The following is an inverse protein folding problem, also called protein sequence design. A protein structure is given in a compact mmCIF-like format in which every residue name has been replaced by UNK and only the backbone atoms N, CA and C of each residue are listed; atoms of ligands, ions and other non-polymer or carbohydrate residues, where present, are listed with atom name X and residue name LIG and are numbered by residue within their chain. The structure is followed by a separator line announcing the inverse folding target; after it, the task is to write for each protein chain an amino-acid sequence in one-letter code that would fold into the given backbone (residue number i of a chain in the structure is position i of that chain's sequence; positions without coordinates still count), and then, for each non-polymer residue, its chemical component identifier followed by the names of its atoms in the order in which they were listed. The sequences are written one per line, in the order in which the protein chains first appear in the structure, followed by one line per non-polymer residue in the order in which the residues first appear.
data_IF_146566392432
#
_entry.id   IF_146566392432
#
_cell.length_a   1.000
_cell.length_b   1.000
_cell.length_c   1.000
_cell.angle_alpha   90.00
_cell.angle_beta   90.00
_cell.angle_gamma   90.00
#
_symmetry.space_group_name_H-M   'P 1'
#
loop_
_entity.id
_entity.type
_entity.pdbx_description
1 polymer ?
#
# COMPACT_ATOMS: atom_id res chain seq x y z
N UNK A 1 3.43 28.16 9.15
CA UNK A 1 2.97 27.15 8.04
C UNK A 1 4.36 26.45 7.36
N UNK A 2 4.44 27.01 6.10
CA UNK A 2 5.58 26.83 5.29
C UNK A 2 6.77 25.78 5.93
N UNK A 3 7.40 26.47 7.45
CA UNK A 3 8.15 25.98 8.40
C UNK A 3 7.44 24.22 7.90
N UNK A 4 6.59 24.61 8.89
CA UNK A 4 6.00 22.34 9.58
C UNK A 4 6.10 21.58 8.13
N UNK A 5 5.25 22.40 7.18
CA UNK A 5 5.10 21.67 5.98
C UNK A 5 6.38 21.06 5.40
N UNK A 6 7.43 21.81 5.55
CA UNK A 6 8.66 21.46 4.93
C UNK A 6 9.67 20.39 5.92
N UNK A 7 9.33 20.74 7.17
CA UNK A 7 9.69 19.52 8.19
C UNK A 7 9.09 18.00 7.92
N UNK A 8 7.81 18.20 8.15
CA UNK A 8 6.85 16.52 7.38
C UNK A 8 7.20 16.40 6.11
N UNK A 9 7.41 17.05 5.11
CA UNK A 9 8.05 16.62 3.86
C UNK A 9 9.40 15.83 4.34
N UNK A 10 10.02 16.66 4.86
CA UNK A 10 11.59 15.44 5.42
C UNK A 10 11.27 14.32 6.12
N UNK A 11 10.76 14.50 7.18
CA UNK A 11 10.45 13.56 8.36
C UNK A 11 9.43 12.24 7.61
N UNK A 12 8.96 12.58 6.36
CA UNK A 12 7.95 11.80 5.14
C UNK A 12 9.08 11.11 4.57
N UNK A 13 10.49 11.66 4.64
CA UNK A 13 11.10 10.86 3.18
C UNK A 13 10.81 11.20 1.82
N UNK A 14 9.76 12.05 1.78
CA UNK A 14 9.05 12.57 0.41
C UNK A 14 9.72 13.00 -0.79
N UNK A 15 11.16 13.71 -0.67
CA UNK A 15 11.84 13.70 -1.93
C UNK A 15 12.16 12.39 -2.59
N UNK A 16 12.67 10.88 -1.39
CA UNK A 16 12.91 9.87 -1.67
C UNK A 16 11.33 9.54 -2.60
N UNK A 17 10.49 9.17 -2.26
CA UNK A 17 9.34 8.50 -2.65
C UNK A 17 9.28 9.26 -3.87
N UNK A 18 9.07 10.43 -4.05
CA UNK A 18 8.55 11.24 -4.87
C UNK A 18 9.71 10.37 -6.07
N UNK A 19 10.71 10.47 -5.99
CA UNK A 19 12.29 10.01 -7.33
C UNK A 19 12.02 8.80 -7.34
N UNK A 20 11.42 7.92 -6.40
CA UNK A 20 10.71 6.51 -6.80
C UNK A 20 9.59 6.54 -7.93
N UNK A 21 8.95 6.96 -7.36
CA UNK A 21 7.30 7.15 -8.21
C UNK A 21 7.82 7.77 -9.79
N UNK A 22 8.76 9.41 -9.74
CA UNK A 22 9.04 9.83 -11.35
C UNK A 22 9.57 8.97 -11.85
N UNK A 23 10.43 7.83 -11.42
CA UNK A 23 11.19 7.14 -12.21
C UNK A 23 10.63 5.60 -12.79
N UNK A 24 9.45 5.27 -12.18
CA UNK A 24 8.91 4.41 -12.52
C UNK A 24 7.76 5.01 -13.99
N UNK A 25 7.25 6.37 -13.35
CA UNK A 25 6.48 6.83 -14.28
C UNK A 25 6.78 7.09 -15.53
N UNK A 26 8.40 7.36 -15.53
CA UNK A 26 9.37 7.59 -16.85
C UNK A 26 9.59 5.98 -17.31
N UNK A 27 9.95 5.12 -16.86
CA UNK A 27 10.06 3.72 -17.27
C UNK A 27 8.64 2.86 -17.06
N UNK A 28 7.90 2.75 -16.68
CA UNK A 28 6.70 2.26 -16.73
C UNK A 28 5.37 3.05 -17.29
N UNK A 29 5.82 4.26 -17.42
CA UNK A 29 4.40 5.27 -17.58
C UNK A 29 3.71 5.83 -16.77
N UNK A 30 3.56 5.22 -15.44
CA UNK A 30 2.75 5.34 -14.72
C UNK A 30 3.71 5.50 -13.06
N UNK A 31 3.83 6.32 -12.11
CA UNK A 31 4.00 6.17 -11.08
C UNK A 31 3.29 6.73 -9.59
N UNK A 32 2.97 5.60 -8.97
CA UNK A 32 1.77 5.68 -8.04
C UNK A 32 1.95 6.42 -6.39
N UNK A 33 2.06 7.19 -5.56
CA UNK A 33 2.20 7.37 -4.81
C UNK A 33 0.95 6.89 -3.41
N UNK A 34 1.37 6.47 -2.43
CA UNK A 34 -0.02 6.25 -1.59
C UNK A 34 0.44 6.94 -0.21
N UNK A 35 -0.44 7.73 0.24
CA UNK A 35 -0.62 8.24 1.29
C UNK A 35 -1.28 10.14 1.28
N UNK A 36 -0.74 10.58 2.55
CA UNK A 36 -0.38 10.72 3.62
C UNK A 36 -0.76 9.75 4.57
N UNK A 37 -0.29 9.11 5.70
CA UNK A 37 -0.71 8.43 6.42
C UNK A 37 0.03 8.73 7.61
N UNK A 38 -0.34 8.56 8.95
CA UNK A 38 -0.06 9.02 10.55
C UNK A 38 0.79 7.55 10.77
N UNK A 39 1.74 7.17 11.07
CA UNK A 39 2.56 6.18 11.33
C UNK A 39 2.76 6.21 12.52
N UNK A 40 2.68 5.66 13.95
CA UNK A 40 3.56 5.47 15.14
C UNK A 40 5.12 5.29 14.66
N UNK A 41 6.15 5.72 14.98
CA UNK A 41 7.31 5.47 15.36
C UNK A 41 8.08 5.29 16.83
N UNK A 42 8.58 4.41 17.29
CA UNK A 42 8.96 4.28 18.69
C UNK A 42 10.48 4.40 18.60
N UNK A 43 11.03 5.45 19.39
CA UNK A 43 12.16 5.59 19.35
C UNK A 43 12.71 5.28 20.97
N UNK A 44 14.33 4.46 20.63
CA UNK A 44 14.50 3.59 21.73
C UNK A 44 15.76 4.75 22.35
N UNK A 45 15.10 5.74 23.73
CA UNK A 45 16.07 6.24 23.99
C UNK A 45 16.76 5.94 25.51
N UNK A 46 17.53 6.30 25.60
CA UNK A 46 17.99 5.83 27.34
C UNK A 46 18.22 7.39 27.74
N UNK A 47 17.19 7.78 28.87
CA UNK A 47 17.32 8.91 29.58
C UNK A 47 17.56 8.94 30.88
N UNK A 48 19.27 9.28 31.30
CA UNK A 48 19.72 9.12 32.29
C UNK A 48 18.87 10.15 33.53
N UNK A 49 18.33 9.11 34.63
CA UNK A 49 17.38 9.75 35.75
C UNK A 49 18.35 10.54 36.49
N UNK A 50 17.05 11.95 36.49
CA UNK A 50 17.92 12.85 37.55
C UNK A 50 18.46 12.32 39.30
N UNK A 51 17.86 11.42 39.69
CA UNK A 51 17.63 11.26 41.00
C UNK A 51 18.81 9.98 41.68
N UNK A 52 18.89 8.72 40.61
CA UNK A 52 19.82 7.87 40.66
C UNK A 52 20.71 8.21 39.75
N UNK A 53 21.23 9.19 38.90
CA UNK A 53 21.95 9.03 37.74
C UNK A 53 22.54 7.74 36.70
N UNK A 54 21.43 6.59 36.87
CA UNK A 54 21.29 5.77 36.18
C UNK A 54 20.78 6.04 34.58
N UNK A 55 21.07 5.13 33.90
CA UNK A 55 20.54 5.11 32.59
C UNK A 55 19.15 4.23 32.38
N UNK A 56 18.08 5.06 32.34
CA UNK A 56 16.71 4.16 32.49
C UNK A 56 16.53 4.31 30.93
N UNK A 57 15.61 3.39 30.54
CA UNK A 57 15.29 2.99 29.29
C UNK A 57 13.53 3.33 29.17
N UNK A 58 13.64 4.96 28.18
CA UNK A 58 12.07 5.40 28.15
C UNK A 58 11.93 5.21 26.58
N UNK A 59 10.91 4.52 25.87
CA UNK A 59 10.69 4.70 25.05
C UNK A 59 9.75 5.66 25.02
N UNK A 60 9.86 6.32 23.52
CA UNK A 60 8.88 7.58 23.07
C UNK A 60 8.33 7.49 21.80
N UNK A 61 7.54 7.37 22.13
CA UNK A 61 6.61 7.19 20.28
C UNK A 61 6.13 8.46 19.70
N UNK A 62 6.46 8.64 18.94
CA UNK A 62 5.96 10.07 17.59
C UNK A 62 5.06 9.41 16.88
N UNK A 63 4.29 10.30 16.43
CA UNK A 63 3.27 10.43 15.20
C UNK A 63 3.94 10.94 13.87
N UNK A 64 4.23 9.91 13.17
CA UNK A 64 4.82 11.07 12.12
C UNK A 64 4.11 10.38 10.88
N UNK A 65 4.22 11.56 9.92
CA UNK A 65 3.86 11.37 8.01
C UNK A 65 4.37 10.42 7.60
N UNK A 66 4.14 9.79 6.65
CA UNK A 66 4.03 8.50 6.14
C UNK A 66 3.54 8.82 4.69
N UNK A 67 4.50 8.56 3.36
CA UNK A 67 3.87 8.11 2.18
C UNK A 67 4.99 7.05 1.84
N UNK A 68 4.30 6.36 0.50
CA UNK A 68 4.81 5.26 0.14
C UNK A 68 4.94 5.55 -1.34
N UNK A 69 6.10 5.01 -2.08
CA UNK A 69 5.93 4.67 -3.28
C UNK A 69 4.58 2.89 -3.53
N UNK A 70 4.43 2.87 -4.64
CA UNK A 70 3.23 1.93 -5.26
C UNK A 70 3.96 1.23 -5.87
N UNK A 71 4.37 0.41 -6.31
CA UNK A 71 4.98 -0.31 -7.94
C UNK A 71 4.05 0.01 -8.47
N UNK A 72 3.50 -0.04 -9.71
CA UNK A 72 2.35 -0.18 -10.53
C UNK A 72 2.33 -1.80 -11.37
N UNK A 73 2.81 -2.84 -10.78
CA UNK A 73 2.54 -4.08 -10.79
C UNK A 73 1.95 -4.36 -9.48
N UNK A 74 1.98 -3.57 -8.75
CA UNK A 74 1.29 -4.34 -7.19
C UNK A 74 -0.30 -3.69 -7.27
N UNK A 75 -0.58 -2.60 -8.26
CA UNK A 75 -1.89 -1.64 -8.06
C UNK A 75 -2.50 -1.92 -9.21
N UNK A 76 -3.81 -2.23 -8.78
CA UNK A 76 -4.83 -2.72 -9.74
C UNK A 76 -5.82 -2.09 -9.46
N UNK A 77 -5.88 -1.20 -10.33
CA UNK A 77 -7.37 -0.02 -10.24
C UNK A 77 -8.40 -0.75 -11.35
N UNK A 78 -9.92 -0.01 -11.10
CA UNK A 78 -10.59 -0.76 -11.66
C UNK A 78 -10.81 -0.36 -13.06
N UNK A 79 -11.00 -1.41 -14.00
CA UNK A 79 -10.39 -1.89 -15.45
C UNK A 79 -11.15 -0.79 -16.21
N UNK A 80 -12.41 -0.88 -15.49
CA UNK A 80 -13.23 0.67 -16.64
C UNK A 80 -12.92 1.75 -16.13
N UNK A 81 -11.94 2.52 -15.10
CA UNK A 81 -11.61 3.49 -14.93
C UNK A 81 -10.66 4.42 -15.48
N UNK A 82 -10.45 5.50 -16.25
CA UNK A 82 -9.69 6.27 -17.34
C UNK A 82 -8.49 6.76 -15.91
N UNK A 83 -9.27 7.42 -15.26
CA UNK A 83 -8.60 8.33 -14.45
C UNK A 83 -8.33 7.73 -12.84
N UNK A 84 -8.09 8.19 -11.54
CA UNK A 84 -8.39 7.54 -10.03
C UNK A 84 -9.76 7.90 -9.41
N UNK A 85 -10.19 9.23 -9.80
CA UNK A 85 -11.47 9.66 -9.63
C UNK A 85 -12.72 9.40 -10.17
N UNK A 86 -12.20 8.22 -11.22
CA UNK A 86 -13.49 7.44 -12.07
C UNK A 86 -13.52 6.46 -11.24
N UNK A 87 -12.51 5.52 -10.59
CA UNK A 87 -12.36 4.62 -10.17
C UNK A 87 -13.57 3.99 -9.07
N UNK A 88 -14.15 3.02 -8.76
CA UNK A 88 -15.06 2.55 -7.83
C UNK A 88 -14.10 2.00 -6.68
N UNK A 89 -13.26 1.22 -7.14
CA UNK A 89 -11.90 1.18 -5.93
C UNK A 89 -10.62 0.78 -6.37
N UNK A 90 -9.49 0.49 -5.66
CA UNK A 90 -8.26 0.18 -6.07
C UNK A 90 -7.80 -1.15 -5.30
N UNK A 91 -7.05 -2.18 -5.60
CA UNK A 91 -6.67 -3.37 -4.83
C UNK A 91 -4.95 -3.17 -5.20
N UNK A 92 -4.66 -2.89 -4.00
CA UNK A 92 -3.06 -3.30 -3.53
C UNK A 92 -2.17 -4.51 -3.12
N UNK A 93 -1.44 -5.17 -3.88
CA UNK A 93 -1.07 -5.76 -3.51
C UNK A 93 0.62 -6.05 -2.83
N UNK A 94 0.59 -6.49 -1.66
CA UNK A 94 1.54 -6.16 -0.84
C UNK A 94 2.20 -7.77 -0.68
N UNK A 95 3.39 -7.96 -0.72
CA UNK A 95 4.31 -9.47 -0.67
C UNK A 95 5.45 -8.89 1.21
N UNK A 96 4.30 -9.94 2.29
CA UNK A 96 4.94 -10.21 3.59
C UNK A 96 5.37 -11.25 3.82
N UNK A 97 6.76 -10.89 4.85
CA UNK A 97 7.28 -12.04 5.26
C UNK A 97 6.34 -13.11 6.72
N UNK A 98 6.22 -14.05 7.05
CA UNK A 98 5.99 -15.18 8.02
C UNK A 98 5.64 -14.33 9.54
N UNK A 99 6.90 -13.12 9.68
CA UNK A 99 6.71 -12.17 10.35
C UNK A 99 6.46 -11.12 10.62
N UNK A 100 6.17 -10.35 9.74
CA UNK A 100 5.45 -8.95 9.24
C UNK A 100 4.18 -9.62 9.07
N UNK A 101 3.61 -10.53 8.92
CA UNK A 101 2.17 -10.85 8.72
C UNK A 101 1.51 -11.00 10.36
N UNK A 102 2.78 -11.56 11.11
CA UNK A 102 2.30 -11.64 12.83
C UNK A 102 2.20 -10.62 13.15
N UNK A 103 3.12 -9.94 13.03
CA UNK A 103 3.26 -8.27 13.55
C UNK A 103 2.06 -7.53 13.39
N UNK A 104 1.27 -7.88 11.95
CA UNK A 104 -0.19 -7.51 11.69
C UNK A 104 -1.42 -7.50 13.20
N UNK A 105 -0.70 -8.55 14.01
CA UNK A 105 -1.82 -9.42 14.62
C UNK A 105 -1.75 -7.97 16.01
N UNK A 106 -0.61 -7.42 16.31
CA UNK A 106 -0.50 -6.40 17.14
C UNK A 106 -1.39 -5.10 16.79
N UNK A 107 -1.59 -4.91 15.39
CA UNK A 107 -2.07 -3.32 14.89
C UNK A 107 -3.37 -3.74 15.93
N UNK A 108 -4.22 -2.32 15.74
CA UNK A 108 -5.40 -2.46 16.05
C UNK A 108 -6.31 -2.81 14.65
N UNK A 109 -7.64 -3.52 14.58
CA UNK A 109 -9.01 -3.75 13.72
C UNK A 109 -7.86 -4.71 12.74
N UNK A 110 -7.52 -5.58 13.11
CA UNK A 110 -6.45 -6.79 12.57
C UNK A 110 -7.36 -7.82 13.15
N UNK A 111 -7.61 -8.91 12.46
CA UNK A 111 -8.61 -10.08 13.09
C UNK A 111 -7.49 -11.03 13.47
N UNK A 112 -7.06 -11.28 14.52
CA UNK A 112 -5.81 -11.94 14.80
C UNK A 112 -6.30 -13.74 14.68
N UNK A 113 -7.47 -14.35 14.38
CA UNK A 113 -8.05 -15.59 14.43
C UNK A 113 -7.77 -15.75 12.88
N UNK A 114 -8.40 -14.28 12.14
CA UNK A 114 -8.35 -15.10 10.46
C UNK A 114 -6.50 -15.18 9.77
N UNK A 115 -5.56 -14.40 11.18
CA UNK A 115 -4.22 -14.32 10.60
C UNK A 115 -3.46 -15.40 10.88
N UNK A 116 -4.31 -16.08 12.12
CA UNK A 116 -3.76 -17.34 12.22
C UNK A 116 -3.86 -18.27 11.23
N UNK A 117 -5.18 -18.92 10.63
CA UNK A 117 -5.72 -19.21 9.70
C UNK A 117 -4.76 -19.13 8.42
N UNK A 118 -5.11 -17.77 8.29
CA UNK A 118 -3.69 -17.66 6.84
C UNK A 118 -2.51 -18.23 7.18
N UNK A 119 -2.05 -17.86 8.13
CA UNK A 119 -0.60 -18.54 8.32
C UNK A 119 -0.57 -20.17 8.65
N UNK A 120 -1.62 -20.79 9.08
CA UNK A 120 -1.78 -22.12 9.09
C UNK A 120 -1.76 -22.74 7.65
N UNK A 121 -2.79 -22.40 6.69
CA UNK A 121 -2.78 -22.27 5.50
C UNK A 121 -1.34 -23.04 4.50
N UNK A 122 -0.60 -21.83 4.59
CA UNK A 122 0.97 -21.38 4.33
C UNK A 122 1.38 -20.40 3.76
N UNK A 123 2.55 -20.31 2.72
CA UNK A 123 3.04 -19.53 2.16
C UNK A 123 1.87 -19.41 1.07
N UNK A 124 1.32 -18.12 0.46
CA UNK A 124 0.56 -17.86 -1.08
C UNK A 124 1.03 -17.24 -2.12
N UNK A 125 2.55 -16.78 -1.69
CA UNK A 125 2.83 -16.06 -2.90
C UNK A 125 3.43 -16.53 -3.69
N UNK A 126 3.32 -16.62 -5.48
CA UNK A 126 4.12 -17.15 -6.47
C UNK A 126 4.79 -16.17 -7.25
N UNK A 127 6.23 -15.71 -7.28
CA UNK A 127 6.71 -15.13 -7.97
C UNK A 127 6.28 -14.88 -9.57
N UNK A 128 5.61 -13.94 -9.72
CA UNK A 128 5.71 -13.78 -11.38
C UNK A 128 7.36 -13.85 -12.22
N UNK A 129 7.36 -14.72 -13.51
CA UNK A 129 8.08 -15.12 -14.42
C UNK A 129 8.75 -13.73 -14.30
N UNK A 130 7.96 -12.15 -14.68
CA UNK A 130 8.72 -10.71 -15.16
C UNK A 130 9.18 -10.35 -13.76
N UNK A 131 8.90 -10.38 -12.57
CA UNK A 131 9.46 -10.02 -11.69
C UNK A 131 10.67 -10.44 -11.25
N UNK A 132 10.94 -11.88 -11.53
CA UNK A 132 11.91 -12.19 -11.56
C UNK A 132 13.52 -11.76 -12.22
N UNK A 133 12.61 -11.48 -13.67
CA UNK A 133 13.69 -11.29 -14.42
C UNK A 133 14.15 -9.84 -14.14
N UNK A 134 13.46 -8.96 -14.21
CA UNK A 134 13.45 -7.53 -13.82
C UNK A 134 14.47 -7.03 -12.20
N UNK A 135 14.55 -8.20 -11.26
CA UNK A 135 15.35 -8.83 -10.13
C UNK A 135 16.56 -9.18 -10.17
N UNK A 136 16.52 -9.51 -11.66
CA UNK A 136 18.03 -10.31 -11.94
C UNK A 136 17.96 -11.40 -11.03
N UNK A 137 16.78 -12.19 -10.70
CA UNK A 137 16.79 -13.28 -9.77
C UNK A 137 16.36 -14.59 -10.89
N UNK A 138 17.33 -15.96 -10.44
CA UNK A 138 16.49 -17.08 -10.66
C UNK A 138 15.58 -17.22 -10.01
N UNK A 139 14.28 -17.42 -11.37
CA UNK A 139 13.28 -18.21 -10.35
C UNK A 139 12.96 -19.11 -9.53
N UNK A 140 13.67 -19.76 -8.87
CA UNK A 140 13.54 -20.84 -8.00
C UNK A 140 14.14 -20.75 -6.79
N UNK A 141 14.56 -19.41 -6.27
CA UNK A 141 14.98 -18.94 -4.96
C UNK A 141 13.79 -19.11 -3.85
N UNK A 142 14.55 -20.00 -2.72
CA UNK A 142 13.69 -20.89 -1.41
C UNK A 142 13.59 -19.21 -0.95
N UNK A 143 13.97 -18.20 -0.96
CA UNK A 143 13.17 -17.07 -0.29
C UNK A 143 11.45 -16.83 -0.76
N UNK A 144 10.99 -17.18 -2.07
CA UNK A 144 9.98 -16.96 -2.49
C UNK A 144 8.83 -17.57 -1.75
N UNK A 145 9.46 -19.00 -1.39
CA UNK A 145 8.58 -19.91 -1.01
C UNK A 145 8.12 -19.45 0.69
N UNK A 146 8.67 -18.71 0.86
CA UNK A 146 7.84 -18.61 2.83
C UNK A 146 6.71 -17.05 2.68
N UNK A 147 6.70 -16.51 1.13
CA UNK A 147 5.87 -15.10 2.06
C UNK A 147 4.97 -15.11 1.41
N UNK A 148 4.10 -14.21 1.88
CA UNK A 148 2.34 -14.32 2.19
C UNK A 148 2.46 -12.97 0.66
N UNK A 149 0.92 -13.00 0.00
CA UNK A 149 0.29 -12.57 -0.63
C UNK A 149 -0.82 -11.89 0.07
N UNK A 150 -0.75 -10.05 0.42
CA UNK A 150 -1.95 -9.83 1.25
C UNK A 150 -2.12 -9.21 0.11
N UNK A 151 -4.19 -8.34 -0.18
CA UNK A 151 -4.69 -7.58 -1.42
C UNK A 151 -5.37 -6.53 -0.16
N UNK A 152 -4.79 -5.38 -0.64
CA UNK A 152 -5.48 -4.44 0.44
C UNK A 152 -6.89 -3.80 -0.91
N UNK A 153 -7.88 -4.10 -0.61
CA UNK A 153 -8.49 -3.44 -1.18
C UNK A 153 -9.40 -1.99 -0.89
N UNK A 154 -9.60 -1.13 -1.14
CA UNK A 154 -9.89 0.18 -0.68
C UNK A 154 -11.11 0.77 -1.98
N UNK A 155 -12.28 0.46 -1.84
CA UNK A 155 -13.69 1.25 -2.20
C UNK A 155 -14.77 1.48 -1.79
N UNK A 156 -15.67 0.94 -2.67
CA UNK A 156 -17.08 0.67 -2.25
C UNK A 156 -17.82 -0.66 -2.03
N UNK A 157 -18.17 -0.75 -0.84
CA UNK A 157 -18.75 -2.22 -0.82
C UNK A 157 -20.59 -2.03 -0.43
N UNK A 158 -20.96 -3.12 -0.80
CA UNK A 158 -22.43 -3.18 -0.75
C UNK A 158 -22.62 -3.53 1.25
N UNK A 159 -23.41 -2.58 1.73
CA UNK A 159 -23.70 -2.71 3.11
C UNK A 159 -23.70 -4.10 4.08
N UNK A 160 -24.62 -4.67 3.29
CA UNK A 160 -25.01 -5.69 3.69
C UNK A 160 -23.69 -6.92 3.67
N UNK A 161 -23.02 -6.65 2.44
CA UNK A 161 -21.61 -7.94 2.24
C UNK A 161 -20.87 -7.00 3.56
N UNK A 162 -20.70 -6.12 3.95
CA UNK A 162 -19.74 -5.48 4.59
C UNK A 162 -19.95 -5.81 6.33
N UNK A 163 -21.49 -5.71 6.30
CA UNK A 163 -22.13 -6.34 8.21
C UNK A 163 -21.74 -7.66 7.80
N UNK A 164 -21.96 -8.92 6.88
CA UNK A 164 -22.21 -10.23 6.53
C UNK A 164 -20.28 -10.66 6.82
N UNK A 165 -19.39 -9.61 6.40
CA UNK A 165 -18.48 -9.92 6.41
C UNK A 165 -17.32 -9.53 8.15
N UNK A 166 -18.66 -8.67 8.99
CA UNK A 166 -18.25 -8.26 10.20
C UNK A 166 -17.86 -7.28 10.49
N UNK A 167 -18.36 -6.08 9.57
CA UNK A 167 -17.97 -4.90 9.79
C UNK A 167 -19.41 -4.09 10.76
N UNK A 168 -18.91 -3.61 11.86
CA UNK A 168 -19.42 -2.83 12.59
C UNK A 168 -20.23 -1.22 12.40
N UNK A 169 -21.35 -1.10 12.13
CA UNK A 169 -21.92 0.08 11.39
C UNK A 169 -22.60 1.01 12.74
N UNK A 170 -22.04 2.19 12.44
CA UNK A 170 -23.27 2.52 13.32
C UNK A 170 -24.57 3.03 12.52
N UNK A 171 -25.59 3.31 13.94
CA UNK A 171 -27.40 2.85 13.65
C UNK A 171 -27.61 4.06 12.16
N UNK A 172 -26.77 4.90 12.29
CA UNK A 172 -26.92 6.45 11.33
C UNK A 172 -26.95 5.52 9.93
N UNK A 173 -25.74 4.50 9.50
CA UNK A 173 -25.14 4.10 8.12
C UNK A 173 -26.05 2.96 7.52
N UNK A 174 -27.20 2.31 8.51
CA UNK A 174 -27.28 1.02 8.62
C UNK A 174 -28.67 0.68 7.01
N UNK A 175 -29.24 2.05 6.92
CA UNK A 175 -29.92 3.22 5.87
C UNK A 175 -29.18 3.30 4.28
N UNK A 176 -27.79 2.80 4.53
CA UNK A 176 -26.96 3.30 2.74
C UNK A 176 -27.03 2.04 2.38
N UNK A 177 -26.83 2.08 1.25
CA UNK A 177 -26.92 0.40 -0.06
C UNK A 177 -25.43 0.41 -0.14
N UNK A 178 -24.14 0.98 0.03
CA UNK A 178 -23.46 1.18 -0.15
C UNK A 178 -22.15 2.27 0.98
N UNK A 179 -20.99 1.37 1.00
CA UNK A 179 -20.47 1.99 2.49
C UNK A 179 -18.55 1.79 1.08
N UNK A 180 -18.02 3.08 2.45
CA UNK A 180 -16.42 3.38 1.84
C UNK A 180 -15.94 1.86 2.39
N UNK A 181 -14.94 1.35 2.50
CA UNK A 181 -14.34 0.69 2.80
C UNK A 181 -12.62 0.47 2.73
N UNK A 182 -11.98 0.29 3.99
CA UNK A 182 -10.85 -0.83 3.61
C UNK A 182 -10.85 -2.09 3.95
N UNK A 183 -10.32 -3.22 3.08
CA UNK A 183 -10.12 -4.37 3.64
C UNK A 183 -9.01 -5.33 3.27
N UNK A 184 -8.46 -6.14 4.16
CA UNK A 184 -7.54 -6.51 4.29
C UNK A 184 -7.51 -8.28 3.86
N UNK A 185 -6.66 -9.01 2.91
CA UNK A 185 -6.97 -9.96 2.39
C UNK A 185 -5.84 -11.24 2.46
N UNK A 186 -5.93 -12.04 2.85
CA UNK A 186 -4.50 -12.72 2.91
C UNK A 186 -5.11 -14.59 3.26
N UNK A 187 -4.61 -15.56 1.77
CA UNK A 187 -5.60 -16.75 1.54
C UNK A 187 -6.87 -16.69 1.73
N UNK A 188 -7.60 -15.79 1.15
CA UNK A 188 -9.35 -16.27 1.35
C UNK A 188 -9.18 -15.32 2.61
N UNK A 189 -9.28 -14.98 3.93
CA UNK A 189 -9.61 -14.52 4.67
C UNK A 189 -9.36 -13.10 5.02
N UNK A 190 -10.50 -12.59 5.40
CA UNK A 190 -10.28 -11.25 5.69
C UNK A 190 -10.13 -10.76 6.70
N UNK A 191 -8.59 -10.66 6.99
CA UNK A 191 -7.64 -10.09 7.99
C UNK A 191 -7.91 -8.63 8.88
N UNK A 192 -8.92 -7.92 7.96
CA UNK A 192 -8.83 -6.20 8.11
C UNK A 192 -10.47 -6.03 7.27
N UNK A 193 -11.22 -5.42 8.01
CA UNK A 193 -11.92 -4.79 7.63
C UNK A 193 -12.19 -3.47 8.29
N UNK A 194 -12.62 -1.83 8.05
CA UNK A 194 -12.61 -1.20 8.51
C UNK A 194 -13.42 0.11 7.36
N UNK A 195 -14.39 0.65 7.92
CA UNK A 195 -14.71 1.77 7.38
C UNK A 195 -13.46 3.11 6.71
N UNK A 196 -13.76 3.45 5.62
CA UNK A 196 -12.95 4.35 5.21
C UNK A 196 -12.64 5.13 5.83
N UNK A 197 -11.35 6.39 7.02
CA UNK A 197 -11.00 7.19 7.59
C UNK A 197 -11.24 8.49 6.85
N UNK A 198 -10.67 8.28 5.30
CA UNK A 198 -10.33 9.51 4.73
C UNK A 198 -11.97 10.10 4.16
N UNK A 199 -12.01 11.77 4.42
CA UNK A 199 -12.62 12.15 4.24
C UNK A 199 -12.64 13.92 3.34
N UNK A 200 -12.81 14.63 2.21
CA UNK A 200 -13.97 13.87 0.89
C UNK A 200 -12.43 12.60 0.33
N UNK A 201 -11.90 12.51 0.36
CA UNK A 201 -10.92 11.66 -0.70
C UNK A 201 -11.19 10.14 -0.51
N UNK A 202 -11.67 9.69 -1.32
CA UNK A 202 -12.24 8.22 -1.33
C UNK A 202 -11.11 7.41 -1.49
N UNK A 203 -10.06 7.50 -2.01
CA UNK A 203 -8.99 6.60 -2.59
C UNK A 203 -7.68 7.48 -1.97
N UNK A 204 -6.32 6.47 -1.19
CA UNK A 204 -5.32 7.25 -0.41
C UNK A 204 -4.43 7.30 -0.89
N UNK A 205 -4.94 7.36 -2.76
CA UNK A 205 -3.57 7.42 -3.67
C UNK A 205 -3.66 8.38 -4.31
N UNK A 206 -2.09 8.72 -5.01
CA UNK A 206 -1.57 9.72 -6.10
C UNK A 206 -1.18 8.98 -7.31
N UNK A 207 -1.88 9.02 -8.74
CA UNK A 207 -1.52 8.27 -9.87
C UNK A 207 -1.16 9.29 -10.87
N UNK A 208 0.26 9.32 -11.25
CA UNK A 208 1.21 10.44 -11.71
C UNK A 208 1.23 9.40 -13.28
N UNK A 209 0.92 9.83 -14.17
CA UNK A 209 1.11 9.17 -15.64
C UNK A 209 2.12 9.88 -15.90
N UNK A 210 2.94 9.45 -16.80
CA UNK A 210 4.17 10.12 -17.74
C UNK A 210 3.83 10.41 -18.94
N UNK A 211 3.03 9.88 -19.87
CA UNK A 211 2.15 10.38 -21.12
C UNK A 211 0.96 9.91 -20.99
N UNK A 212 -0.38 10.82 -20.64
CA UNK A 212 -1.65 10.58 -20.59
C UNK A 212 -1.98 9.88 -21.84
N UNK A 213 -2.30 8.54 -21.69
CA UNK A 213 -3.38 7.72 -22.54
C UNK A 213 -4.98 8.12 -22.31
N UNK A 214 -5.68 8.66 -23.04
CA UNK A 214 -7.04 9.12 -22.70
C UNK A 214 -7.67 7.88 -22.40
N UNK A 215 -7.36 6.77 -22.96
CA UNK A 215 -8.28 5.38 -23.26
C UNK A 215 -7.63 4.37 -22.05
N UNK A 216 -6.91 4.93 -21.44
CA UNK A 216 -6.33 3.79 -20.23
C UNK A 216 -5.77 4.42 -19.23
N UNK A 217 -6.58 3.75 -18.03
CA UNK A 217 -5.34 3.91 -16.81
C UNK A 217 -4.23 4.53 -16.72
N UNK A 218 -3.53 3.73 -17.46
CA UNK A 218 -1.86 3.82 -17.30
C UNK A 218 -1.37 4.49 -18.21
N UNK A 219 -0.56 5.48 -17.92
CA UNK A 219 0.01 6.51 -19.23
C UNK A 219 1.13 5.07 -19.79
N UNK A 220 1.54 5.97 -21.28
CA UNK A 220 3.13 5.98 -21.89
C UNK A 220 4.30 5.93 -21.25
N UNK A 221 5.30 5.02 -21.26
CA UNK A 221 6.58 4.77 -20.79
C UNK A 221 7.24 5.82 -21.77
N UNK A 222 8.96 6.41 -21.36
CA UNK A 222 9.55 6.30 -22.30
C UNK A 222 10.39 5.44 -22.98
N UNK A 223 10.58 3.94 -22.67
CA UNK A 223 10.75 2.66 -23.58
C UNK A 223 9.52 2.64 -24.49
N UNK A 224 7.94 2.52 -24.43
CA UNK A 224 6.83 2.76 -25.14
C UNK A 224 7.01 3.37 -26.33
N UNK A 225 7.45 4.22 -25.56
CA UNK A 225 7.70 5.78 -27.05
C UNK A 225 8.79 5.94 -27.98
N UNK A 226 10.16 5.15 -27.61
CA UNK A 226 11.33 5.08 -28.18
C UNK A 226 11.11 3.34 -29.24
N UNK A 227 10.45 2.69 -28.56
CA UNK A 227 10.53 1.85 -29.44
C UNK A 227 10.59 1.36 -30.89
N UNK A 228 9.73 2.06 -31.54
CA UNK A 228 9.23 2.08 -33.16
C UNK A 228 10.71 2.72 -33.37
N UNK A 229 11.28 4.03 -32.79
CA UNK A 229 12.57 4.22 -33.40
C UNK A 229 13.96 3.83 -33.07
N UNK A 230 14.07 2.77 -32.11
CA UNK A 230 15.24 1.85 -31.88
C UNK A 230 14.89 0.65 -33.12
N UNK A 231 13.69 0.06 -33.09
CA UNK A 231 13.64 -0.40 -34.08
C UNK A 231 13.88 -0.17 -36.09
N UNK A 232 13.64 0.76 -36.19
CA UNK A 232 14.46 1.55 -37.01
C UNK A 232 15.60 1.69 -37.06
N UNK A 233 16.06 2.08 -36.23
CA UNK A 233 17.86 2.31 -36.00
C UNK A 233 18.49 0.91 -36.13
N UNK A 234 17.83 0.10 -35.91
CA UNK A 234 18.69 -1.20 -35.48
C UNK A 234 18.17 -2.80 -36.31
N UNK A 235 17.30 -2.07 -37.47
CA UNK A 235 16.78 -2.57 -38.61
C UNK A 235 18.02 -2.17 -39.78
#
# INVERSE_FOLDING_TARGET
MEKMIHDQLEESSAVNVLRHALFEAALLGTGVIKGPFTYEQSSHNWVKNSDTGENEYSPKTKLVPRIESVSCWDFYPDPDAVTLDDAEYVIQRHVYTRSQVRDLMNRPYFRKEAIRESLDMGPSYEARGYEASLQDRESTDEFDKNRYEILEFWGTMDTQLAMEAGLELEDDMDDMDEVQVNCWVCNGNIIRLVLNPFTPTRLPYLVCPYEINPYQFFGVGIPENMDDAQTIMNG
#
